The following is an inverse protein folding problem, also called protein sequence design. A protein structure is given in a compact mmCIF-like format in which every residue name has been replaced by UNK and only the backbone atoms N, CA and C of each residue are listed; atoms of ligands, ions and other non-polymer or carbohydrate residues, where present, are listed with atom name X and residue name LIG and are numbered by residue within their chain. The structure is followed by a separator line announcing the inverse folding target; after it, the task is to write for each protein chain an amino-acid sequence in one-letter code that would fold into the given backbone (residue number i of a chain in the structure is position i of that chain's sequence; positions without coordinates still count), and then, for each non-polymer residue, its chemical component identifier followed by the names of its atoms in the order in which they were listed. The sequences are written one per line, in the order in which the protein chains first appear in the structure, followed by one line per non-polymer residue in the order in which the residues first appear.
data_IF_508221041290
#
_entry.id   IF_508221041290
#
_cell.length_a   1.000
_cell.length_b   1.000
_cell.length_c   1.000
_cell.angle_alpha   90.00
_cell.angle_beta   90.00
_cell.angle_gamma   90.00
#
_symmetry.space_group_name_H-M   'P 1'
#
loop_
_entity.id
_entity.type
_entity.pdbx_description
1 polymer ?
#
# COMPACT_ATOMS: atom_id res chain seq x y z
N UNK A 1 -12.65 -41.81 -29.16
CA UNK A 1 -13.20 -41.06 -27.63
C UNK A 1 -12.40 -41.33 -26.04
N UNK A 2 -12.41 -42.32 -25.24
CA UNK A 2 -12.61 -42.99 -24.00
C UNK A 2 -11.01 -42.54 -23.63
N UNK A 3 -9.81 -43.15 -24.42
CA UNK A 3 -8.67 -42.63 -24.29
C UNK A 3 -7.89 -41.46 -24.71
N UNK A 4 -8.91 -40.52 -25.18
CA UNK A 4 -8.29 -39.36 -25.31
C UNK A 4 -9.08 -38.06 -24.21
N UNK A 5 -10.47 -39.17 -23.97
CA UNK A 5 -10.58 -38.26 -22.58
C UNK A 5 -9.75 -38.52 -21.22
N UNK A 6 -9.56 -39.58 -21.06
CA UNK A 6 -8.75 -39.96 -20.24
C UNK A 6 -6.95 -39.56 -20.01
N UNK A 7 -7.02 -39.52 -21.38
CA UNK A 7 -5.27 -38.31 -21.19
C UNK A 7 -5.66 -37.46 -20.46
N UNK A 8 -6.72 -36.23 -21.27
CA UNK A 8 -6.99 -35.14 -20.99
C UNK A 8 -7.02 -35.22 -19.08
N UNK A 9 -8.16 -35.80 -18.85
CA UNK A 9 -7.97 -35.68 -17.27
C UNK A 9 -7.31 -36.05 -16.38
N UNK A 10 -6.00 -36.91 -17.29
CA UNK A 10 -4.92 -37.71 -16.11
C UNK A 10 -3.64 -36.07 -16.55
N UNK A 11 -3.77 -35.69 -17.28
CA UNK A 11 -3.37 -34.22 -17.82
C UNK A 11 -3.70 -33.20 -16.99
N UNK A 12 -5.01 -33.03 -16.64
CA UNK A 12 -5.24 -31.63 -15.59
C UNK A 12 -5.15 -32.30 -14.65
N UNK A 13 -5.13 -33.36 -13.92
CA UNK A 13 -4.98 -33.80 -12.39
C UNK A 13 -3.11 -33.45 -12.00
N UNK A 14 -2.64 -33.96 -13.10
CA UNK A 14 -1.05 -33.74 -13.14
C UNK A 14 -0.61 -32.06 -13.11
N UNK A 15 -1.09 -31.33 -14.30
CA UNK A 15 -0.66 -29.57 -13.82
C UNK A 15 -1.59 -29.66 -12.52
N UNK A 16 -2.88 -29.24 -11.99
CA UNK A 16 -3.94 -29.08 -10.78
C UNK A 16 -2.87 -29.51 -9.87
N UNK A 17 -1.97 -30.40 -9.81
CA UNK A 17 -1.35 -30.97 -8.48
C UNK A 17 0.08 -30.19 -8.66
N UNK A 18 1.00 -29.75 -9.76
CA UNK A 18 2.17 -29.69 -10.02
C UNK A 18 1.69 -28.05 -9.53
N UNK A 19 0.70 -27.20 -10.04
CA UNK A 19 0.95 -25.43 -9.67
C UNK A 19 0.05 -25.29 -9.05
N UNK A 20 -0.79 -26.47 -8.45
CA UNK A 20 -1.71 -26.01 -7.09
C UNK A 20 -0.50 -26.90 -5.90
N UNK A 21 0.30 -27.37 -5.65
CA UNK A 21 0.31 -27.92 -4.75
C UNK A 21 2.01 -28.37 -4.99
N UNK A 22 2.96 -28.41 -5.75
CA UNK A 22 4.08 -28.79 -5.72
C UNK A 22 4.92 -27.39 -5.82
N UNK A 23 4.30 -27.02 -6.99
CA UNK A 23 4.79 -25.21 -6.99
C UNK A 23 5.42 -24.66 -5.74
N UNK A 24 3.66 -23.59 -5.32
CA UNK A 24 3.56 -23.18 -4.13
C UNK A 24 4.07 -23.79 -3.06
N UNK A 25 4.23 -24.99 -2.48
CA UNK A 25 5.36 -25.48 -1.47
C UNK A 25 6.43 -26.01 -1.53
N UNK A 26 6.73 -25.85 -2.95
CA UNK A 26 8.54 -25.59 -3.08
C UNK A 26 8.78 -24.23 -3.21
N UNK A 27 8.01 -23.38 -3.75
CA UNK A 27 8.01 -21.87 -3.36
C UNK A 27 8.53 -21.31 -2.08
N UNK A 28 7.22 -21.51 -1.10
CA UNK A 28 7.06 -21.29 -0.21
C UNK A 28 8.31 -22.05 1.08
N UNK A 29 8.55 -23.20 0.74
CA UNK A 29 9.89 -23.82 1.81
C UNK A 29 10.66 -22.73 1.30
N UNK A 30 11.30 -22.69 -0.08
CA UNK A 30 12.75 -22.39 -0.21
C UNK A 30 12.38 -20.50 0.01
N UNK A 31 11.79 -19.77 -0.42
CA UNK A 31 11.54 -18.44 0.52
C UNK A 31 11.47 -18.72 2.04
N UNK A 32 10.99 -19.53 2.47
CA UNK A 32 11.24 -19.63 4.26
C UNK A 32 12.97 -19.93 4.79
N UNK A 33 12.96 -20.42 3.66
CA UNK A 33 14.87 -20.62 4.21
C UNK A 33 15.81 -19.78 3.43
N UNK A 34 15.76 -19.07 2.51
CA UNK A 34 16.79 -18.13 1.69
C UNK A 34 16.18 -17.06 2.87
N UNK A 35 14.85 -16.61 2.93
CA UNK A 35 14.40 -14.84 2.88
C UNK A 35 13.32 -15.36 4.08
N UNK A 36 13.46 -15.58 5.30
CA UNK A 36 12.40 -15.63 6.27
C UNK A 36 11.78 -14.21 6.54
N UNK A 37 12.19 -13.63 6.88
CA UNK A 37 12.08 -11.70 7.19
C UNK A 37 10.74 -11.17 5.93
N UNK A 38 11.07 -11.65 4.41
CA UNK A 38 10.55 -11.13 3.71
C UNK A 38 8.91 -11.78 3.24
N UNK A 39 9.71 -13.35 3.82
CA UNK A 39 8.53 -14.43 3.48
C UNK A 39 7.41 -14.58 4.34
N UNK A 40 7.57 -13.64 5.67
CA UNK A 40 6.80 -13.49 6.53
C UNK A 40 6.57 -12.35 6.65
N UNK A 41 6.42 -11.42 5.71
CA UNK A 41 5.42 -10.07 5.24
C UNK A 41 6.66 -8.88 5.95
N UNK A 42 7.81 -9.14 6.34
CA UNK A 42 8.23 -8.05 6.31
C UNK A 42 8.25 -7.19 7.67
N UNK A 43 7.76 -7.73 8.59
CA UNK A 43 7.15 -7.02 10.02
C UNK A 43 7.99 -6.69 10.46
N UNK A 44 7.67 -5.08 11.05
CA UNK A 44 8.21 -4.39 12.08
C UNK A 44 8.12 -4.72 13.68
N UNK A 45 9.21 -4.95 14.53
CA UNK A 45 8.92 -5.37 15.76
C UNK A 45 9.26 -3.78 16.85
N UNK A 46 8.59 -3.79 18.01
CA UNK A 46 8.69 -2.91 19.41
C UNK A 46 8.53 -3.27 20.07
N UNK A 47 9.61 -4.13 21.17
CA UNK A 47 9.32 -4.67 22.42
C UNK A 47 8.29 -6.00 22.16
N UNK A 48 9.23 -6.59 21.20
CA UNK A 48 8.36 -8.16 20.74
C UNK A 48 6.59 -8.11 20.42
N UNK A 49 6.16 -7.34 20.42
CA UNK A 49 4.55 -7.18 19.59
C UNK A 49 5.32 -6.23 18.43
N UNK A 50 4.50 -6.71 17.09
CA UNK A 50 4.12 -6.44 15.41
C UNK A 50 3.68 -4.88 15.61
N UNK A 51 4.33 -4.26 15.04
CA UNK A 51 4.18 -2.91 15.08
C UNK A 51 3.84 -2.45 13.33
N UNK A 52 4.26 -3.29 12.47
CA UNK A 52 3.44 -3.14 11.30
C UNK A 52 4.02 -3.77 9.90
N UNK A 53 4.47 -3.62 8.49
CA UNK A 53 5.05 -4.08 8.28
C UNK A 53 6.18 -2.72 7.00
N UNK A 54 7.43 -3.22 6.83
CA UNK A 54 7.83 -2.12 6.11
C UNK A 54 7.05 -2.01 4.88
N UNK A 55 6.33 -2.79 4.41
CA UNK A 55 6.21 -2.38 3.14
C UNK A 55 4.35 -2.00 3.24
N UNK A 56 3.84 -1.50 4.47
CA UNK A 56 2.97 -1.51 4.44
C UNK A 56 2.57 -0.52 4.93
N UNK A 57 2.09 0.90 4.56
CA UNK A 57 1.49 2.53 5.38
C UNK A 57 0.49 2.44 6.21
N UNK A 58 0.81 3.26 7.28
CA UNK A 58 -0.48 3.41 8.09
C UNK A 58 -0.89 4.42 8.11
N UNK A 59 -2.50 4.72 8.75
CA UNK A 59 -3.15 6.03 9.20
C UNK A 59 -2.23 6.54 9.88
N UNK A 60 -1.43 7.68 9.57
CA UNK A 60 -0.69 8.38 10.56
C UNK A 60 -1.66 9.99 10.49
N UNK A 61 -2.42 10.24 11.71
CA UNK A 61 -3.17 11.71 12.13
C UNK A 61 -2.46 12.70 12.88
N UNK A 62 -1.58 11.74 13.81
CA UNK A 62 -0.72 12.66 15.16
C UNK A 62 0.13 14.12 14.63
N UNK A 63 0.12 14.82 14.40
CA UNK A 63 0.81 16.14 13.84
C UNK A 63 2.34 15.41 14.01
N UNK A 64 2.90 14.97 15.30
CA UNK A 64 4.53 14.45 15.49
C UNK A 64 4.85 13.13 14.58
N UNK A 65 4.12 12.77 13.57
CA UNK A 65 4.22 11.81 12.66
C UNK A 65 4.13 12.37 11.45
N UNK A 66 5.34 11.99 10.87
CA UNK A 66 5.21 12.21 9.25
C UNK A 66 3.82 11.39 8.67
N UNK A 67 3.14 12.45 7.74
CA UNK A 67 1.95 12.00 7.17
C UNK A 67 2.07 11.34 6.11
N UNK A 68 1.40 10.35 5.58
CA UNK A 68 1.80 9.64 4.25
C UNK A 68 1.15 10.41 2.94
N UNK A 69 0.72 9.32 1.99
CA UNK A 69 0.19 10.20 0.92
C UNK A 69 -1.81 9.68 1.25
N UNK A 70 -2.28 10.64 0.85
CA UNK A 70 -3.98 9.81 1.05
C UNK A 70 -4.07 8.57 0.47
N UNK A 71 -4.92 8.13 1.42
CA UNK A 71 -5.35 6.90 0.85
C UNK A 71 -6.78 6.77 1.07
N UNK A 72 -7.29 5.95 -0.12
CA UNK A 72 -8.78 5.36 -0.66
C UNK A 72 -9.03 3.91 -0.18
N UNK A 73 -8.56 3.10 0.20
CA UNK A 73 -8.21 1.97 0.45
C UNK A 73 -9.00 2.25 2.01
N UNK A 74 -10.39 1.16 2.47
CA UNK A 74 -11.15 1.21 3.25
C UNK A 74 -12.07 2.63 3.72
N UNK A 75 -12.94 2.35 4.51
CA UNK A 75 -13.63 3.78 5.01
C UNK A 75 -12.63 5.18 6.02
N UNK A 76 -11.80 4.25 6.74
CA UNK A 76 -10.59 5.32 7.04
C UNK A 76 -9.32 5.52 6.68
N UNK A 77 -8.94 4.74 5.53
CA UNK A 77 -7.98 4.82 4.96
C UNK A 77 -6.88 3.91 5.26
N UNK A 78 -6.20 3.51 4.74
CA UNK A 78 -5.04 2.56 5.02
C UNK A 78 -5.19 0.84 5.32
N UNK A 79 -6.39 0.48 5.30
CA UNK A 79 -7.25 -0.63 5.36
C UNK A 79 -6.32 -1.80 4.39
N UNK A 80 -5.53 -2.86 5.03
CA UNK A 80 -4.74 -3.56 4.82
C UNK A 80 -5.54 -4.89 3.86
N UNK A 81 -7.10 -5.08 4.38
CA UNK A 81 -8.55 -5.62 3.78
C UNK A 81 -8.93 -5.31 2.53
N UNK A 82 -8.83 -3.87 2.43
CA UNK A 82 -9.34 -3.03 1.06
C UNK A 82 -8.24 -2.56 0.32
N UNK A 83 -7.02 -3.37 -0.17
CA UNK A 83 -6.25 -2.75 -1.06
C UNK A 83 -6.84 -2.03 -2.25
N UNK A 84 -6.67 -0.94 -2.44
CA UNK A 84 -7.69 0.39 -3.59
C UNK A 84 -6.99 0.98 -3.69
N UNK A 85 -7.22 2.36 -5.14
CA UNK A 85 -7.12 3.17 -5.39
C UNK A 85 -8.34 4.29 -5.42
N UNK A 86 -7.96 5.12 -5.52
CA UNK A 86 -9.50 6.41 -5.65
C UNK A 86 -10.41 5.81 -7.41
N UNK A 87 -9.75 6.10 -8.35
CA UNK A 87 -10.08 5.61 -9.69
C UNK A 87 -10.91 6.37 -10.28
N UNK A 88 -10.27 7.58 -9.65
CA UNK A 88 -10.93 9.19 -10.48
C UNK A 88 -10.41 9.61 -11.82
N UNK A 89 -11.00 9.81 -12.37
CA UNK A 89 -10.74 10.78 -13.66
C UNK A 89 -10.00 12.21 -13.77
N UNK A 90 -8.96 12.43 -14.43
CA UNK A 90 -8.74 13.89 -14.25
C UNK A 90 -9.20 14.92 -14.61
N UNK A 91 -10.53 14.74 -15.09
CA UNK A 91 -11.91 15.98 -15.10
C UNK A 91 -12.88 15.65 -14.45
N UNK A 92 -12.57 14.72 -13.55
CA UNK A 92 -13.81 14.45 -12.14
C UNK A 92 -13.93 15.52 -11.10
N UNK A 93 -14.73 15.90 -10.84
CA UNK A 93 -14.76 17.40 -10.13
C UNK A 93 -14.39 16.73 -8.40
N UNK A 94 -15.32 15.52 -7.99
CA UNK A 94 -14.52 15.34 -6.57
C UNK A 94 -13.48 14.64 -6.57
N UNK A 95 -12.02 14.45 -7.90
CA UNK A 95 -10.64 14.56 -7.57
C UNK A 95 -10.33 15.98 -6.89
N UNK A 96 -10.98 16.82 -8.00
CA UNK A 96 -10.41 18.31 -8.01
C UNK A 96 -10.90 19.02 -6.34
N UNK A 97 -11.94 18.62 -6.35
CA UNK A 97 -12.21 18.91 -4.77
C UNK A 97 -11.05 18.33 -3.85
N UNK A 98 -11.00 17.06 -3.69
CA UNK A 98 -10.41 16.43 -2.86
C UNK A 98 -8.86 16.67 -2.76
N UNK A 99 -8.43 16.96 -4.00
CA UNK A 99 -6.70 17.88 -3.74
C UNK A 99 -7.12 19.30 -3.33
N UNK A 100 -8.02 19.94 -3.68
CA UNK A 100 -8.10 21.42 -3.21
C UNK A 100 -7.93 21.25 -1.43
N UNK A 101 -8.93 20.46 -1.02
CA UNK A 101 -9.25 19.80 0.58
C UNK A 101 -8.06 19.72 0.89
N UNK A 102 -7.06 18.98 0.68
CA UNK A 102 -6.05 18.06 0.96
C UNK A 102 -5.37 19.02 0.74
N UNK A 103 -4.91 19.45 0.34
CA UNK A 103 -3.80 21.07 -0.41
C UNK A 103 -4.17 21.84 0.82
N UNK A 104 -5.37 22.65 1.52
CA UNK A 104 -6.03 23.23 2.62
C UNK A 104 -5.32 22.62 3.27
N UNK A 105 -5.77 21.82 4.29
CA UNK A 105 -5.28 21.06 5.03
C UNK A 105 -3.60 20.68 5.52
N UNK A 106 -2.87 20.27 4.01
CA UNK A 106 -1.60 20.22 4.23
C UNK A 106 -0.48 21.79 4.48
N UNK A 107 -1.61 22.65 3.88
CA UNK A 107 -1.23 24.05 4.33
C UNK A 107 -1.45 24.86 5.83
N UNK A 108 -2.72 24.14 5.95
CA UNK A 108 -2.84 24.69 7.61
C UNK A 108 -1.68 24.00 8.68
N UNK A 109 -1.75 22.52 8.21
CA UNK A 109 -1.17 21.58 9.44
C UNK A 109 0.71 22.03 9.60
N UNK A 110 1.13 22.80 8.30
CA UNK A 110 2.27 23.23 8.08
C UNK A 110 2.42 24.78 8.58
N UNK A 111 1.45 25.43 8.72
CA UNK A 111 1.20 27.50 9.18
C UNK A 111 1.94 27.92 7.77
N UNK A 112 1.73 27.27 6.60
CA UNK A 112 1.55 27.86 5.57
C UNK A 112 0.63 28.83 5.12
N UNK A 113 1.06 29.79 3.80
CA UNK A 113 0.44 30.83 3.39
C UNK A 113 -0.67 30.24 2.19
N UNK A 114 -1.93 30.26 1.78
CA UNK A 114 -2.78 30.15 1.05
C UNK A 114 -2.55 29.38 0.00
N UNK A 115 -1.42 30.21 -0.88
CA UNK A 115 -1.10 29.98 -2.30
C UNK A 115 0.17 29.31 -2.19
N UNK A 116 0.62 28.48 -1.08
CA UNK A 116 1.80 28.38 -0.74
C UNK A 116 1.84 26.66 -1.79
N UNK A 117 3.18 26.27 -2.74
CA UNK A 117 2.94 25.66 -3.46
C UNK A 117 3.18 24.07 -2.24
N UNK A 118 1.90 23.11 -2.21
CA UNK A 118 2.30 21.57 -1.90
C UNK A 118 2.93 20.58 -2.30
N UNK A 119 3.71 20.02 -1.78
CA UNK A 119 4.22 18.71 -2.84
C UNK A 119 3.08 17.70 -3.29
N UNK A 120 2.96 17.17 -4.31
CA UNK A 120 2.08 16.52 -5.13
C UNK A 120 1.58 15.22 -4.16
N UNK A 121 2.35 14.34 -3.71
CA UNK A 121 2.68 13.11 -3.06
C UNK A 121 1.61 12.95 -1.66
N UNK A 122 1.40 14.21 -1.24
CA UNK A 122 0.61 14.67 0.33
C UNK A 122 -0.94 15.13 -0.26
N UNK A 123 -1.11 15.38 -1.24
CA UNK A 123 -2.43 15.85 -1.79
C UNK A 123 -3.10 15.13 -2.70
N UNK A 124 -1.97 13.85 -3.43
CA UNK A 124 -2.56 12.87 -4.59
C UNK A 124 -2.71 11.04 -3.49
N UNK A 125 -3.67 10.79 -3.97
CA UNK A 125 -4.31 9.54 -3.47
C UNK A 125 -3.14 7.99 -4.53
N UNK A 126 -2.81 7.38 -3.40
CA UNK A 126 -2.01 6.40 -4.12
C UNK A 126 -3.04 5.13 -4.95
N UNK A 127 -2.33 4.87 -5.63
CA UNK A 127 -3.03 3.52 -6.28
C UNK A 127 -3.23 1.81 -5.58
N UNK A 128 -2.59 1.80 -4.49
CA UNK A 128 -2.77 0.37 -3.71
C UNK A 128 -3.40 0.95 -2.78
N UNK A 129 -3.46 2.37 -2.06
CA UNK A 129 -4.13 3.04 -0.91
C UNK A 129 -3.19 2.60 0.56
N UNK A 130 -2.38 1.77 -0.07
CA UNK A 130 -1.09 1.23 1.15
C UNK A 130 -0.01 1.36 1.38
N UNK A 131 0.29 2.99 0.17
CA UNK A 131 1.74 3.38 0.12
C UNK A 131 2.48 3.51 1.27
N UNK A 132 3.75 2.98 1.60
CA UNK A 132 4.32 2.88 3.04
C UNK A 132 5.22 4.42 2.72
N UNK A 133 5.42 4.88 1.53
CA UNK A 133 6.40 5.57 0.93
C UNK A 133 6.06 7.56 0.47
N UNK A 134 7.07 8.50 0.69
CA UNK A 134 6.64 10.14 0.31
C UNK A 134 8.18 10.08 -0.58
N UNK A 135 8.53 11.18 -1.34
CA UNK A 135 9.33 11.54 -1.53
C UNK A 135 10.12 12.31 -0.53
N UNK A 136 11.84 12.65 -0.68
CA UNK A 136 12.37 13.06 0.46
C UNK A 136 12.19 14.66 0.48
N UNK A 137 11.60 15.48 -0.49
CA UNK A 137 10.96 16.35 -0.74
C UNK A 137 9.78 16.85 0.41
N UNK A 138 8.90 15.80 0.19
CA UNK A 138 7.32 16.17 0.68
C UNK A 138 7.90 15.73 2.11
N UNK A 139 8.86 14.66 2.68
CA UNK A 139 9.00 14.24 3.86
C UNK A 139 10.10 15.78 5.07
N UNK A 140 10.55 16.31 3.97
CA UNK A 140 11.73 18.02 4.27
C UNK A 140 10.36 18.94 4.57
N UNK A 141 9.29 19.35 3.60
CA UNK A 141 8.44 20.06 3.85
C UNK A 141 8.04 19.50 5.45
N UNK A 142 7.65 18.43 6.01
CA UNK A 142 6.79 18.54 7.16
C UNK A 142 7.94 18.58 8.33
N UNK A 143 9.42 18.73 7.90
CA UNK A 143 9.78 19.08 9.21
C UNK A 143 9.96 19.91 10.01
N UNK A 144 9.16 21.39 9.60
CA UNK A 144 9.13 22.30 10.66
C UNK A 144 7.54 22.60 11.87
N UNK A 145 6.69 21.69 10.83
CA UNK A 145 5.58 20.89 11.46
C UNK A 145 5.64 20.44 12.67
N UNK A 146 7.07 19.84 13.22
CA UNK A 146 7.20 18.65 14.10
C UNK A 146 7.80 18.87 15.14
N UNK A 147 7.68 20.70 15.50
CA UNK A 147 8.62 20.95 16.91
C UNK A 147 7.41 21.62 17.76
#
# INVERSE_FOLDING_TARGET
MFKLISRAFLFLMLMTLLTGIIYPLAVTGLAQVLFPHQANGSLLYLNDKPVGSALIGQNFSDPKYFHGRPSAAGSDGYDAAASSGSNLGPTNQTLLENVAEQAGTVRDENALQQNALVPADLVTTSASGLDPHISPDAALFQVARKR
#
